data_IF_326877176089
#
_entry.id   IF_326877176089
#
_cell.length_a   1.000
_cell.length_b   1.000
_cell.length_c   1.000
_cell.angle_alpha   90.00
_cell.angle_beta   90.00
_cell.angle_gamma   90.00
#
_symmetry.space_group_name_H-M   'P 1'
#
loop_
_entity.id
_entity.type
_entity.pdbx_description
1 polymer ?
#
# COMPACT_ATOMS: atom_id res chain seq x y z
N UNK A 1 -14.46 21.17 0.33
CA UNK A 1 -13.77 21.51 -0.38
C UNK A 1 -12.47 20.79 -0.50
N UNK A 2 -11.77 20.76 0.79
CA UNK A 2 -10.02 19.63 0.65
C UNK A 2 -10.60 18.12 -0.17
N UNK A 3 -11.15 17.65 0.95
CA UNK A 3 -11.88 16.04 0.09
C UNK A 3 -12.01 15.99 -1.57
N UNK A 4 -12.68 17.12 -2.43
CA UNK A 4 -13.12 17.56 -3.60
C UNK A 4 -11.86 17.56 -4.50
N UNK A 5 -11.09 18.52 -3.72
CA UNK A 5 -9.30 18.29 -4.15
C UNK A 5 -8.48 17.27 -4.32
N UNK A 6 -8.62 16.50 -3.07
CA UNK A 6 -8.12 14.89 -3.37
C UNK A 6 -8.59 14.70 -4.13
N UNK A 7 -10.00 14.41 -4.61
CA UNK A 7 -10.40 13.25 -5.15
C UNK A 7 -10.11 13.75 -6.63
N UNK A 8 -9.98 15.19 -7.07
CA UNK A 8 -9.61 15.93 -8.11
C UNK A 8 -8.34 15.61 -8.59
N UNK A 9 -7.31 15.48 -7.84
CA UNK A 9 -5.38 15.14 -7.65
C UNK A 9 -5.89 13.65 -7.69
N UNK A 10 -6.19 13.02 -7.62
CA UNK A 10 -6.40 11.37 -7.33
C UNK A 10 -6.76 10.58 -8.84
N UNK A 11 -8.03 12.05 -9.13
CA UNK A 11 -8.18 11.89 -10.98
C UNK A 11 -6.99 11.98 -11.91
N UNK A 12 -6.60 13.54 -11.47
CA UNK A 12 -5.55 13.63 -12.76
C UNK A 12 -4.91 12.56 -12.81
N UNK A 13 -4.13 12.04 -11.26
CA UNK A 13 -2.29 11.53 -11.33
C UNK A 13 -3.69 9.91 -12.23
N UNK A 14 -4.23 9.17 -12.08
CA UNK A 14 -5.34 8.38 -12.97
C UNK A 14 -5.63 8.23 -14.24
N UNK A 15 -5.63 9.52 -14.99
CA UNK A 15 -5.28 9.92 -16.73
C UNK A 15 -4.23 10.12 -16.90
N UNK A 16 -3.32 10.33 -16.02
CA UNK A 16 -2.16 10.42 -16.66
C UNK A 16 -1.17 9.24 -16.99
N UNK A 17 -1.59 7.88 -17.28
CA UNK A 17 -1.23 6.53 -17.16
C UNK A 17 -2.28 6.30 -18.72
N UNK A 18 -2.59 7.13 -19.19
CA UNK A 18 -3.62 6.61 -20.46
C UNK A 18 -3.12 7.33 -21.49
N UNK A 19 -1.63 7.65 -21.69
CA UNK A 19 -0.99 8.84 -22.62
C UNK A 19 -0.14 8.62 -23.04
N UNK A 20 0.88 8.24 -24.18
CA UNK A 20 0.09 7.76 -25.43
C UNK A 20 1.16 6.67 -25.76
N UNK A 21 0.23 5.48 -26.14
CA UNK A 21 0.77 4.53 -27.40
C UNK A 21 0.10 4.75 -28.55
N UNK A 22 1.61 5.64 -29.51
CA UNK A 22 1.11 5.92 -30.64
C UNK A 22 1.61 5.25 -31.42
N UNK A 23 1.22 3.92 -32.30
CA UNK A 23 1.21 3.18 -33.36
C UNK A 23 2.06 4.00 -34.68
N UNK A 24 3.18 3.54 -35.32
CA UNK A 24 3.58 3.88 -36.32
C UNK A 24 2.99 3.79 -37.44
N UNK A 25 1.99 4.02 -37.86
CA UNK A 25 1.52 3.44 -39.57
C UNK A 25 2.08 4.64 -40.20
N UNK A 26 2.76 3.75 -41.63
CA UNK A 26 3.23 4.58 -42.95
C UNK A 26 1.80 5.14 -43.50
N UNK A 27 2.46 6.55 -44.36
CA UNK A 27 1.48 6.63 -45.41
C UNK A 27 0.73 5.81 -46.22
N UNK A 28 -0.54 6.67 -46.61
CA UNK A 28 -0.79 6.88 -48.23
C UNK A 28 -2.09 7.71 -48.28
N UNK A 29 -2.02 8.61 -49.21
CA UNK A 29 -2.51 9.43 -49.82
C UNK A 29 -3.45 8.88 -50.28
N UNK A 30 -4.87 9.25 -49.98
CA UNK A 30 -5.23 9.57 -52.06
C UNK A 30 -6.93 10.53 -51.38
N UNK A 31 -7.34 11.93 -51.95
CA UNK A 31 -8.03 12.24 -52.01
C UNK A 31 -9.45 11.61 -52.13
N UNK A 32 -10.46 12.02 -51.53
CA UNK A 32 -11.87 12.40 -51.87
C UNK A 32 -13.04 13.53 -50.86
N UNK A 33 -13.82 14.70 -51.32
CA UNK A 33 -14.65 15.26 -50.46
C UNK A 33 -15.89 14.73 -50.87
N UNK A 34 -16.26 14.69 -50.06
CA UNK A 34 -18.17 14.60 -50.11
C UNK A 34 -18.96 15.19 -48.36
N UNK A 35 -19.79 16.08 -48.90
CA UNK A 35 -20.40 16.93 -48.36
C UNK A 35 -21.39 15.93 -47.28
N UNK A 36 -22.24 16.30 -46.04
CA UNK A 36 -23.41 16.61 -45.44
C UNK A 36 -24.67 15.48 -45.52
N UNK A 37 -25.29 14.77 -44.61
CA UNK A 37 -26.69 14.88 -44.49
C UNK A 37 -26.60 14.63 -43.00
N UNK A 38 -27.84 15.85 -42.49
CA UNK A 38 -28.56 15.68 -41.05
C UNK A 38 -29.28 14.52 -40.87
N UNK A 39 -29.65 14.27 -39.74
CA UNK A 39 -30.99 13.82 -39.15
C UNK A 39 -31.13 14.12 -37.66
N UNK A 40 -32.02 15.09 -37.52
CA UNK A 40 -32.66 15.06 -36.15
C UNK A 40 -33.74 14.49 -36.59
N UNK A 41 -33.87 14.11 -35.16
CA UNK A 41 -35.74 13.61 -34.71
C UNK A 41 -35.33 12.80 -33.59
N UNK A 42 -36.25 12.41 -32.45
CA UNK A 42 -36.87 12.91 -31.57
C UNK A 42 -37.03 12.47 -30.42
N UNK A 43 -37.24 13.14 -29.25
CA UNK A 43 -37.77 13.00 -27.98
C UNK A 43 -39.10 11.67 -27.34
N UNK A 44 -38.78 10.93 -26.39
CA UNK A 44 -39.67 10.81 -25.91
C UNK A 44 -39.67 10.46 -23.95
N UNK A 45 -39.59 11.36 -23.12
CA UNK A 45 -39.80 11.15 -21.77
C UNK A 45 -40.88 10.12 -21.60
N UNK A 46 -40.82 9.11 -20.44
CA UNK A 46 -42.21 8.77 -20.09
C UNK A 46 -41.03 8.76 -18.39
N UNK A 47 -41.55 9.33 -17.51
CA UNK A 47 -41.86 9.11 -15.68
C UNK A 47 -42.89 8.51 -15.72
N UNK A 48 -42.79 7.81 -14.88
CA UNK A 48 -44.09 6.82 -13.99
C UNK A 48 -43.65 6.58 -12.45
N UNK A 49 -43.96 7.66 -11.42
CA UNK A 49 -44.14 7.04 -10.63
C UNK A 49 -45.26 6.45 -10.08
N UNK A 50 -44.85 5.38 -8.44
CA UNK A 50 -45.43 5.17 -8.02
C UNK A 50 -44.63 4.55 -6.56
N UNK A 51 -44.52 5.38 -5.74
CA UNK A 51 -44.94 5.08 -4.20
C UNK A 51 -45.61 3.97 -3.40
N UNK A 52 -45.27 3.33 -2.72
CA UNK A 52 -44.87 3.01 -1.74
C UNK A 52 -44.70 1.83 -0.67
N UNK A 53 -43.84 1.39 -0.16
CA UNK A 53 -44.10 0.99 1.32
C UNK A 53 -43.34 0.16 2.30
N UNK A 54 -42.56 0.15 3.23
CA UNK A 54 -42.00 0.05 4.16
C UNK A 54 -41.67 -1.65 4.46
N UNK A 55 -40.78 -2.44 4.35
CA UNK A 55 -40.33 -3.69 5.09
C UNK A 55 -39.34 -3.59 5.96
N UNK A 56 -38.98 -3.41 6.86
CA UNK A 56 -37.62 -3.21 7.77
C UNK A 56 -37.17 -4.73 8.24
N UNK A 57 -35.75 -4.74 7.17
CA UNK A 57 -34.86 -5.53 8.13
C UNK A 57 -33.40 -5.10 7.78
N UNK A 58 -33.07 -4.35 8.77
CA UNK A 58 -32.18 -3.83 8.98
C UNK A 58 -30.55 -4.81 9.89
N UNK A 59 -30.83 -5.66 8.62
CA UNK A 59 -29.77 -6.67 9.51
C UNK A 59 -28.60 -6.35 9.14
N UNK A 60 -28.37 -5.48 10.18
CA UNK A 60 -26.70 -4.74 9.91
C UNK A 60 -25.66 -5.97 11.32
N UNK A 61 -25.80 -7.16 10.39
CA UNK A 61 -25.19 -7.85 10.70
C UNK A 61 -23.25 -7.86 10.73
N UNK A 62 -23.23 -6.26 12.02
CA UNK A 62 -21.47 -6.88 12.03
C UNK A 62 -21.08 -8.03 12.11
N UNK A 63 -20.66 -8.32 11.23
CA UNK A 63 -19.63 -9.69 10.53
C UNK A 63 -18.32 -8.75 11.18
N UNK A 64 -18.31 -9.50 12.73
CA UNK A 64 -17.33 -9.54 13.87
C UNK A 64 -16.89 -11.03 13.47
N UNK A 65 -15.93 -10.77 12.02
CA UNK A 65 -15.03 -11.96 11.54
C UNK A 65 -14.27 -12.24 13.27
N UNK A 66 -14.61 -13.09 13.95
CA UNK A 66 -13.81 -13.45 14.96
C UNK A 66 -12.80 -14.22 14.46
N UNK A 67 -11.83 -13.50 13.94
CA UNK A 67 -10.42 -14.65 12.74
C UNK A 67 -10.03 -15.71 13.68
N UNK A 68 -10.68 -16.77 12.88
CA UNK A 68 -9.33 -18.19 13.81
C UNK A 68 -8.29 -17.87 13.15
N UNK A 69 -7.06 -18.16 13.93
CA UNK A 69 -5.61 -18.50 13.66
C UNK A 69 -5.09 -18.52 12.42
N UNK A 70 -4.09 -18.16 12.12
CA UNK A 70 -4.08 -17.59 10.72
C UNK A 70 -3.51 -18.96 9.24
N UNK A 71 -4.30 -19.17 9.12
CA UNK A 71 -4.26 -20.47 7.89
C UNK A 71 -4.47 -19.14 6.93
N UNK A 72 -3.33 -18.44 6.31
CA UNK A 72 -3.63 -17.87 5.35
C UNK A 72 -3.36 -18.59 3.77
N UNK A 73 -4.51 -18.96 3.03
CA UNK A 73 -4.47 -20.05 1.96
C UNK A 73 -3.15 -18.79 0.77
N UNK A 74 -2.67 -19.93 -0.16
CA UNK A 74 -1.63 -19.13 -1.44
C UNK A 74 -2.34 -18.76 -2.05
N UNK A 75 -3.59 -18.13 -2.55
CA UNK A 75 -4.45 -17.78 -3.17
C UNK A 75 -4.49 -16.29 -3.22
N UNK A 76 -5.11 -15.85 -1.53
CA UNK A 76 -5.73 -14.75 -1.24
C UNK A 76 -4.52 -14.39 0.26
N UNK A 77 -4.02 -14.71 0.38
CA UNK A 77 -2.74 -14.97 1.70
C UNK A 77 -2.09 -13.83 2.14
N UNK A 78 -1.92 -13.13 0.97
CA UNK A 78 -1.51 -11.85 1.07
C UNK A 78 -2.05 -10.56 1.32
N UNK A 79 -3.27 -10.24 0.37
CA UNK A 79 -4.42 -9.63 0.69
C UNK A 79 -5.25 -10.05 1.56
N UNK A 80 -5.32 -10.92 2.34
CA UNK A 80 -6.02 -11.17 3.82
C UNK A 80 -5.49 -11.21 4.95
N UNK A 81 -4.08 -11.12 4.63
CA UNK A 81 -3.14 -10.22 5.60
C UNK A 81 -2.96 -9.07 5.84
N UNK A 82 -3.07 -8.39 4.47
CA UNK A 82 -3.24 -7.08 4.96
C UNK A 82 -3.98 -6.37 5.03
N UNK A 83 -5.59 -6.79 4.73
CA UNK A 83 -6.81 -6.60 4.71
C UNK A 83 -6.79 -6.96 6.59
N UNK A 84 -6.68 -8.04 7.10
CA UNK A 84 -6.46 -8.12 8.63
C UNK A 84 -5.60 -6.75 9.15
N UNK A 85 -4.40 -6.45 8.81
CA UNK A 85 -3.66 -5.58 9.23
C UNK A 85 -4.14 -4.20 9.47
N UNK A 86 -5.00 -3.74 7.67
CA UNK A 86 -5.31 -2.38 7.82
C UNK A 86 -6.68 -2.14 8.45
N UNK A 87 -7.05 -3.14 8.58
CA UNK A 87 -8.57 -3.37 9.30
C UNK A 87 -8.69 -3.33 10.90
N UNK A 88 -7.61 -3.56 11.17
CA UNK A 88 -7.53 -3.88 12.82
C UNK A 88 -6.74 -2.42 13.42
N UNK A 89 -6.06 -1.61 12.78
CA UNK A 89 -5.57 -0.12 12.63
C UNK A 89 -7.02 1.00 12.27
N UNK A 90 -7.60 0.30 11.38
CA UNK A 90 -8.90 1.94 10.76
C UNK A 90 -9.36 2.51 11.85
N UNK A 91 -9.74 2.26 12.98
CA UNK A 91 -10.52 2.59 14.26
C UNK A 91 -9.86 3.78 14.58
N UNK A 92 -8.51 3.19 14.92
CA UNK A 92 -7.12 4.17 15.71
C UNK A 92 -6.70 5.32 14.81
N UNK A 93 -7.10 5.05 13.34
CA UNK A 93 -6.57 5.93 12.59
C UNK A 93 -7.72 6.81 12.45
N UNK A 94 -8.80 6.78 12.43
CA UNK A 94 -10.37 7.34 12.01
C UNK A 94 -10.03 8.37 13.17
N UNK A 95 -9.89 8.33 14.84
CA UNK A 95 -9.37 8.80 15.71
C UNK A 95 -8.90 10.13 15.61
N UNK A 96 -7.57 9.32 14.87
CA UNK A 96 -6.73 10.38 15.06
C UNK A 96 -6.77 11.58 13.57
N UNK A 97 -7.07 11.21 12.68
CA UNK A 97 -7.70 12.03 11.26
C UNK A 97 -9.18 13.03 11.93
N UNK A 98 -9.43 12.49 12.93
CA UNK A 98 -11.10 13.30 13.56
C UNK A 98 -10.23 13.91 14.97
N UNK A 99 -9.44 13.76 15.30
CA UNK A 99 -8.35 14.63 16.02
C UNK A 99 -8.09 16.13 15.81
N UNK A 100 -7.88 16.94 16.83
CA UNK A 100 -6.98 18.22 16.79
C UNK A 100 -5.63 17.94 16.73
N UNK A 101 -5.15 17.81 15.82
CA UNK A 101 -3.75 17.65 15.30
C UNK A 101 -2.88 19.24 15.47
N UNK A 102 -1.83 18.90 16.15
CA UNK A 102 -0.83 20.46 16.56
C UNK A 102 -0.43 20.63 15.41
N UNK A 103 -0.26 22.20 14.93
CA UNK A 103 -0.16 22.24 13.69
C UNK A 103 1.68 22.34 13.69
N UNK A 104 2.50 21.87 14.88
CA UNK A 104 3.37 21.95 14.71
C UNK A 104 3.92 20.13 13.96
N UNK A 105 2.86 19.15 14.33
CA UNK A 105 3.20 17.89 14.00
C UNK A 105 2.44 17.58 12.76
N UNK A 106 2.01 18.48 11.31
CA UNK A 106 1.12 18.54 10.47
C UNK A 106 2.29 17.24 9.51
N UNK A 107 3.38 17.96 9.65
CA UNK A 107 4.23 17.09 8.51
C UNK A 107 4.84 16.14 8.82
N UNK A 108 5.12 15.15 10.16
CA UNK A 108 6.21 14.26 10.96
C UNK A 108 4.49 13.18 10.41
N UNK A 109 3.23 13.91 10.76
CA UNK A 109 2.28 12.33 10.96
C UNK A 109 1.70 11.58 9.54
N UNK A 110 2.29 12.70 8.61
CA UNK A 110 2.09 11.84 7.36
C UNK A 110 3.28 10.66 7.02
N UNK A 111 4.44 10.63 7.71
CA UNK A 111 4.99 9.30 8.47
C UNK A 111 4.38 8.47 8.64
N UNK A 112 3.03 8.07 9.06
CA UNK A 112 1.83 7.31 9.95
C UNK A 112 1.78 6.26 8.56
N UNK A 113 1.42 7.28 7.86
CA UNK A 113 1.01 6.37 6.37
C UNK A 113 1.98 5.89 5.05
N UNK A 114 3.29 5.40 5.68
CA UNK A 114 4.39 5.76 4.81
C UNK A 114 3.94 4.28 4.64
N UNK A 115 3.73 3.33 5.89
CA UNK A 115 3.85 1.89 6.02
C UNK A 115 3.08 1.13 4.68
N UNK A 116 1.60 2.00 4.91
CA UNK A 116 0.55 1.47 4.01
C UNK A 116 0.71 2.06 2.73
N UNK A 117 1.29 2.81 2.14
CA UNK A 117 1.66 3.36 1.09
C UNK A 117 3.00 2.11 0.09
N UNK A 118 4.18 1.65 1.55
CA UNK A 118 4.97 0.28 0.73
C UNK A 118 4.17 -0.49 0.29
N UNK A 119 2.78 -1.15 1.44
CA UNK A 119 2.03 -2.30 1.06
C UNK A 119 1.23 -2.56 0.05
N UNK A 120 0.78 -1.59 -0.90
CA UNK A 120 -0.39 -1.05 -1.17
C UNK A 120 -0.53 -2.10 -2.57
N UNK A 121 0.37 -2.90 -3.06
CA UNK A 121 0.67 -3.55 -4.25
C UNK A 121 0.76 -4.82 -3.78
N UNK A 122 1.35 -4.97 -2.68
CA UNK A 122 1.70 -6.66 -2.01
C UNK A 122 0.06 -7.86 -2.34
N UNK A 123 -1.35 -6.79 -2.06
CA UNK A 123 -2.04 -8.02 -2.77
C UNK A 123 -2.55 -7.94 -3.91
N UNK A 124 -1.97 -7.47 -4.83
CA UNK A 124 -1.65 -7.97 -6.17
C UNK A 124 -1.03 -8.88 -6.77
N UNK A 125 -0.24 -9.50 -6.06
CA UNK A 125 0.33 -10.52 -6.03
C UNK A 125 -0.34 -12.17 -6.16
N UNK A 126 -1.91 -11.61 -5.35
CA UNK A 126 -2.80 -12.77 -5.35
C UNK A 126 -3.35 -12.66 -6.63
N UNK A 127 -3.88 -11.71 -7.24
CA UNK A 127 -4.07 -11.68 -8.50
C UNK A 127 -3.25 -12.36 -9.91
N UNK A 128 -2.36 -12.65 -9.49
CA UNK A 128 -1.36 -13.59 -10.65
C UNK A 128 -1.93 -14.74 -10.66
N UNK A 129 -2.70 -15.14 -9.60
CA UNK A 129 -3.38 -16.49 -9.65
C UNK A 129 -4.67 -16.64 -9.84
N UNK A 130 -5.38 -15.36 -10.66
CA UNK A 130 -7.21 -15.84 -10.83
C UNK A 130 -7.70 -16.55 -11.14
N UNK A 131 -7.33 -17.35 -12.15
CA UNK A 131 -7.73 -19.17 -12.66
C UNK A 131 -7.65 -19.91 -11.77
N UNK A 132 -6.98 -19.86 -10.44
CA UNK A 132 -6.91 -20.97 -9.16
C UNK A 132 -6.14 -21.78 -9.83
N UNK A 133 -4.33 -21.96 -10.46
CA UNK A 133 -3.47 -22.51 -10.75
C UNK A 133 -3.57 -24.00 -9.35
N UNK A 134 -2.95 -24.94 -10.03
CA UNK A 134 -2.42 -25.94 -8.76
C UNK A 134 -1.36 -25.73 -8.93
N UNK A 135 -0.47 -24.62 -9.52
CA UNK A 135 1.30 -24.50 -9.25
C UNK A 135 1.59 -23.76 -7.88
N UNK A 136 2.47 -24.31 -7.31
CA UNK A 136 2.91 -23.43 -6.24
C UNK A 136 3.69 -22.27 -6.79
N UNK A 137 3.97 -21.63 -8.21
CA UNK A 137 4.59 -20.44 -8.41
C UNK A 137 4.06 -19.82 -9.79
N UNK A 138 3.54 -18.78 -9.77
CA UNK A 138 2.84 -18.19 -10.63
C UNK A 138 3.94 -17.00 -11.22
N UNK A 139 3.98 -16.73 -12.60
CA UNK A 139 4.32 -15.21 -12.98
C UNK A 139 3.36 -14.63 -13.71
N UNK A 140 3.77 -13.40 -13.77
CA UNK A 140 2.50 -12.38 -15.03
C UNK A 140 2.77 -10.87 -14.41
N UNK A 141 1.87 -9.98 -14.78
CA UNK A 141 2.20 -8.47 -14.92
C UNK A 141 1.49 -8.04 -13.53
N UNK A 142 1.96 -7.35 -13.05
CA UNK A 142 1.21 -6.81 -11.93
C UNK A 142 0.21 -5.76 -12.20
N UNK A 143 -1.02 -5.28 -11.62
CA UNK A 143 -2.25 -4.90 -11.57
C UNK A 143 -1.68 -2.65 -12.07
N UNK A 144 -0.43 -2.48 -11.07
CA UNK A 144 -0.35 -1.21 -10.97
C UNK A 144 1.05 -0.75 -11.14
N UNK A 145 1.95 -1.54 -11.61
CA UNK A 145 3.18 -1.40 -12.02
C UNK A 145 3.37 -2.05 -13.42
N UNK A 146 2.46 -2.48 -13.72
CA UNK A 146 2.73 -3.24 -15.25
C UNK A 146 4.17 -4.61 -15.17
N UNK A 147 4.79 -4.39 -14.73
CA UNK A 147 5.95 -5.25 -13.96
C UNK A 147 5.61 -7.09 -14.28
N UNK A 148 6.87 -7.60 -15.00
CA UNK A 148 6.42 -9.49 -14.02
C UNK A 148 6.87 -9.35 -13.24
N UNK A 149 6.44 -10.05 -12.88
CA UNK A 149 6.10 -10.72 -11.19
C UNK A 149 6.18 -11.74 -10.67
N UNK A 150 6.37 -12.55 -9.87
CA UNK A 150 6.26 -13.64 -9.43
C UNK A 150 5.86 -14.14 -8.14
N UNK A 151 4.94 -14.96 -7.57
CA UNK A 151 4.83 -15.38 -6.27
C UNK A 151 4.66 -16.88 -6.09
N UNK A 152 5.45 -17.24 -5.30
CA UNK A 152 5.71 -18.86 -5.02
C UNK A 152 5.19 -19.15 -3.49
N UNK A 153 4.65 -20.43 -3.25
CA UNK A 153 4.90 -21.22 -2.09
C UNK A 153 5.64 -21.98 -1.72
N UNK A 154 6.41 -20.96 -0.88
CA UNK A 154 7.83 -22.41 -0.60
C UNK A 154 7.26 -22.91 0.65
N UNK A 155 7.53 -23.61 1.52
CA UNK A 155 6.51 -24.46 2.34
C UNK A 155 5.18 -23.71 3.19
N UNK A 156 6.30 -22.64 4.16
CA UNK A 156 4.88 -21.86 4.79
C UNK A 156 5.11 -20.49 4.60
N UNK A 157 5.92 -20.37 3.52
CA UNK A 157 6.37 -19.05 2.91
C UNK A 157 5.58 -18.79 1.66
N UNK A 158 4.61 -17.45 1.41
CA UNK A 158 4.14 -16.87 0.20
C UNK A 158 5.36 -16.29 -0.49
N UNK A 159 6.13 -16.46 -1.11
CA UNK A 159 7.20 -15.12 -1.45
C UNK A 159 6.54 -14.68 -2.79
N UNK A 160 6.95 -13.97 -2.66
CA UNK A 160 6.54 -12.48 -4.21
C UNK A 160 7.99 -11.71 -4.20
N UNK A 161 7.83 -11.05 -5.46
CA UNK A 161 8.30 -9.89 -6.07
C UNK A 161 8.57 -9.63 -7.24
N UNK A 162 9.32 -8.75 -7.97
CA UNK A 162 9.58 -8.13 -9.23
C UNK A 162 11.46 -7.74 -9.02
N UNK A 163 11.74 -7.89 -10.16
CA UNK A 163 12.53 -6.59 -10.63
C UNK A 163 12.50 -6.16 -12.15
N UNK A 164 12.61 -4.78 -11.97
CA UNK A 164 12.15 -3.52 -13.14
C UNK A 164 13.51 -2.70 -13.46
N UNK A 165 13.89 -2.68 -14.93
CA UNK A 165 14.59 -1.40 -14.82
C UNK A 165 13.76 -0.48 -15.89
N UNK A 166 13.91 0.90 -15.32
CA UNK A 166 13.49 1.94 -15.92
C UNK A 166 13.83 2.14 -17.47
N UNK A 167 12.84 2.04 -18.71
CA UNK A 167 12.96 2.49 -20.01
C UNK A 167 13.15 4.10 -20.42
N UNK A 168 12.76 4.76 -19.24
CA UNK A 168 12.12 6.21 -19.33
C UNK A 168 12.56 6.87 -17.87
N UNK A 169 12.07 7.91 -17.93
CA UNK A 169 12.27 9.16 -16.47
C UNK A 169 10.86 8.76 -16.09
N UNK A 170 11.03 8.17 -14.75
CA UNK A 170 9.59 7.87 -13.78
C UNK A 170 9.35 8.96 -12.45
N UNK A 171 8.42 8.51 -12.31
CA UNK A 171 8.28 9.67 -10.87
C UNK A 171 8.77 8.69 -9.82
N UNK A 172 9.99 9.47 -9.34
CA UNK A 172 10.99 8.72 -8.97
C UNK A 172 12.37 8.07 -9.34
N UNK A 173 12.07 7.45 -10.13
CA UNK A 173 13.14 6.59 -10.75
C UNK A 173 13.64 7.16 -11.95
N UNK A 174 14.90 7.02 -12.50
CA UNK A 174 15.36 7.79 -13.43
C UNK A 174 15.31 6.77 -14.62
N UNK A 175 15.74 6.75 -15.78
CA UNK A 175 15.61 5.83 -17.43
C UNK A 175 17.55 4.94 -16.70
N UNK A 176 17.13 3.98 -16.47
CA UNK A 176 18.50 2.89 -16.02
C UNK A 176 18.48 2.34 -14.76
N UNK A 177 17.51 3.16 -13.93
CA UNK A 177 17.13 2.73 -12.92
C UNK A 177 16.59 1.41 -12.62
N UNK A 178 17.75 0.22 -11.72
CA UNK A 178 16.44 -1.15 -11.61
C UNK A 178 15.99 -0.84 -10.41
N UNK A 179 14.79 -1.18 -10.12
CA UNK A 179 14.13 -1.42 -8.89
C UNK A 179 13.90 -2.98 -8.46
N UNK A 180 13.79 -3.55 -7.73
CA UNK A 180 13.82 -4.61 -7.20
C UNK A 180 12.97 -4.29 -5.90
N UNK A 181 11.62 -5.03 -5.50
CA UNK A 181 10.65 -5.78 -4.72
C UNK A 181 11.16 -7.28 -4.34
N UNK A 182 11.41 -7.18 -3.57
CA UNK A 182 10.92 -8.76 -2.80
C UNK A 182 10.46 -9.11 -1.55
N UNK A 183 10.01 -10.05 -1.40
CA UNK A 183 8.52 -9.92 0.12
C UNK A 183 8.61 -11.40 0.31
N UNK A 184 8.19 -11.95 1.63
CA UNK A 184 7.34 -12.46 1.71
C UNK A 184 6.35 -12.97 3.19
N UNK A 185 5.40 -13.60 3.01
CA UNK A 185 4.12 -14.05 4.44
C UNK A 185 4.86 -15.51 4.85
N UNK A 186 5.39 -15.29 5.64
CA UNK A 186 5.57 -16.82 6.52
C UNK A 186 4.32 -16.45 7.37
N UNK A 187 3.19 -17.51 7.10
CA UNK A 187 1.71 -18.09 7.14
C UNK A 187 2.19 -18.80 8.40
N UNK A 188 3.24 -19.12 9.17
CA UNK A 188 2.90 -19.57 10.39
C UNK A 188 3.64 -19.17 11.33
N UNK A 189 3.96 -18.27 10.79
CA UNK A 189 4.72 -16.67 11.88
C UNK A 189 3.80 -15.77 12.02
N UNK A 190 2.94 -16.06 11.16
CA UNK A 190 1.94 -14.71 10.87
C UNK A 190 2.85 -13.23 10.42
N UNK A 191 3.93 -13.66 10.04
CA UNK A 191 4.97 -12.04 9.37
C UNK A 191 5.02 -11.95 8.01
N UNK A 192 4.85 -10.65 7.28
CA UNK A 192 5.08 -10.19 6.34
C UNK A 192 6.56 -9.32 6.47
N UNK A 193 7.28 -9.45 5.26
CA UNK A 193 8.56 -8.67 4.85
C UNK A 193 8.26 -8.46 3.84
N UNK A 194 9.11 -7.04 3.26
CA UNK A 194 9.19 -6.74 2.22
C UNK A 194 9.89 -6.12 2.10
N UNK A 195 11.17 -5.88 1.09
CA UNK A 195 12.63 -5.24 0.42
C UNK A 195 12.06 -4.39 -0.39
N UNK A 196 12.15 -3.43 -0.61
CA UNK A 196 12.11 -2.47 -1.79
C UNK A 196 13.90 -2.03 -2.16
N UNK A 197 14.39 -1.92 -3.61
CA UNK A 197 15.84 -1.44 -3.44
C UNK A 197 15.76 -0.26 -4.93
N UNK A 198 16.34 0.37 -5.01
CA UNK A 198 16.24 1.16 -6.13
C UNK A 198 18.05 1.02 -6.43
N UNK A 199 18.73 0.62 -7.35
CA UNK A 199 19.83 0.47 -7.54
C UNK A 199 20.11 1.54 -9.39
N UNK A 200 21.46 2.28 -9.01
CA UNK A 200 21.77 3.09 -10.29
C UNK A 200 23.03 2.75 -10.71
N UNK A 201 23.20 2.69 -12.01
CA UNK A 201 24.89 2.54 -12.19
C UNK A 201 25.54 1.30 -11.13
N UNK A 202 24.30 0.16 -10.80
CA UNK A 202 25.44 -0.99 -10.07
C UNK A 202 25.14 -0.20 -8.53
N UNK A 203 25.41 1.02 -8.33
CA UNK A 203 25.04 1.64 -6.49
C UNK A 203 24.00 1.62 -6.02
N UNK A 204 23.54 1.08 -4.73
CA UNK A 204 22.50 1.07 -3.98
C UNK A 204 22.27 2.80 -3.77
N UNK A 205 21.16 3.55 -4.27
CA UNK A 205 20.46 4.56 -3.84
C UNK A 205 19.47 4.62 -3.17
N UNK A 206 18.59 3.71 -2.71
CA UNK A 206 17.38 3.64 -2.28
C UNK A 206 16.77 2.19 -1.53
N UNK A 207 16.93 1.80 -0.27
CA UNK A 207 16.61 1.05 0.47
C UNK A 207 15.22 0.89 1.41
N UNK A 208 14.06 0.44 1.11
CA UNK A 208 13.05 0.41 2.10
C UNK A 208 12.70 -0.74 2.44
N UNK A 209 12.50 -1.19 4.12
CA UNK A 209 12.18 -2.40 4.83
C UNK A 209 10.94 -2.05 5.60
N UNK A 210 10.33 -2.96 4.93
CA UNK A 210 8.88 -3.65 5.98
C UNK A 210 8.66 -4.55 6.42
N UNK A 211 7.93 -4.63 7.70
CA UNK A 211 8.25 -6.17 8.23
C UNK A 211 7.14 -5.81 9.29
N UNK A 212 5.67 -6.39 8.83
CA UNK A 212 4.50 -6.39 9.97
C UNK A 212 3.91 -7.78 10.52
N UNK A 213 3.99 -7.88 11.49
CA UNK A 213 4.02 -9.21 12.82
C UNK A 213 2.86 -9.03 12.96
N UNK A 214 1.48 -10.30 13.11
CA UNK A 214 0.69 -9.86 14.07
C UNK A 214 0.95 -11.18 14.92
N UNK A 215 0.69 -10.64 16.08
CA UNK A 215 0.71 -11.57 17.58
C UNK A 215 -0.69 -12.53 17.62
N UNK A 216 -0.41 -13.47 18.09
CA UNK A 216 -1.33 -14.25 18.83
C UNK A 216 -3.20 -13.85 19.26
N UNK A 217 -2.67 -12.65 20.09
CA UNK A 217 -3.97 -12.04 20.67
C UNK A 217 -4.03 -11.15 19.94
N UNK A 218 -3.58 -10.71 18.36
CA UNK A 218 -4.68 -10.05 17.05
C UNK A 218 -3.84 -9.39 16.97
N UNK A 219 -2.98 -8.43 18.10
CA UNK A 219 -2.02 -7.02 18.15
C UNK A 219 -0.94 -7.38 16.85
N UNK A 220 -0.90 -5.93 16.33
CA UNK A 220 -0.28 -5.66 14.90
C UNK A 220 1.18 -5.05 15.52
N UNK A 221 2.51 -5.78 15.09
CA UNK A 221 3.60 -5.23 15.08
C UNK A 221 4.30 -4.51 13.57
N UNK A 222 4.75 -3.49 13.27
CA UNK A 222 5.31 -2.82 12.17
C UNK A 222 6.42 -2.03 12.45
N UNK A 223 7.38 -2.57 11.60
CA UNK A 223 8.53 -1.67 11.68
C UNK A 223 9.16 -1.35 10.23
N UNK A 224 9.21 0.36 9.18
CA UNK A 224 9.67 0.79 8.65
C UNK A 224 10.20 1.32 8.51
N UNK A 225 11.83 1.14 7.63
CA UNK A 225 12.74 1.98 7.43
C UNK A 225 12.93 2.00 6.05
N UNK A 226 12.60 3.37 5.50
CA UNK A 226 13.19 4.11 4.45
C UNK A 226 14.43 5.16 4.56
N UNK A 227 15.44 4.95 3.15
CA UNK A 227 16.42 6.05 2.69
C UNK A 227 16.84 5.64 1.59
N UNK A 228 17.06 7.02 1.22
CA UNK A 228 17.11 7.81 -0.50
C UNK A 228 17.94 8.54 -0.40
N UNK A 229 19.49 7.89 -0.79
CA UNK A 229 20.50 8.86 -0.77
C UNK A 229 20.48 10.13 -1.74
N UNK A 230 19.72 10.52 -2.72
CA UNK A 230 19.32 12.01 -3.41
C UNK A 230 18.53 12.45 -2.81
N UNK A 231 17.07 11.89 -2.12
CA UNK A 231 16.33 12.97 -1.49
C UNK A 231 16.35 13.04 -0.01
N UNK A 232 16.95 12.21 0.66
CA UNK A 232 17.06 12.53 2.10
C UNK A 232 18.42 12.94 1.96
N UNK A 233 18.35 14.04 2.94
CA UNK A 233 19.93 14.55 3.60
C UNK A 233 19.55 14.05 5.24
N UNK A 234 18.65 14.17 5.84
CA UNK A 234 17.99 14.39 6.94
C UNK A 234 18.37 12.99 7.68
N UNK A 235 18.52 11.72 7.13
CA UNK A 235 18.67 10.31 7.10
C UNK A 235 17.55 9.44 7.21
N UNK A 236 17.54 8.29 7.53
CA UNK A 236 16.68 7.58 7.44
C UNK A 236 15.42 7.81 7.99
N UNK A 237 13.77 7.82 7.19
CA UNK A 237 12.70 8.06 7.40
C UNK A 237 12.22 6.64 8.50
N UNK A 238 12.20 6.46 9.86
CA UNK A 238 11.24 5.33 10.43
C UNK A 238 9.90 5.55 10.83
N UNK A 239 9.25 4.34 10.55
CA UNK A 239 7.57 4.20 11.54
C UNK A 239 7.68 2.77 12.26
N UNK A 240 7.59 3.08 13.67
CA UNK A 240 7.40 2.47 14.36
C UNK A 240 5.91 1.95 15.34
N UNK A 241 5.01 0.66 14.79
CA UNK A 241 3.65 0.81 15.09
C UNK A 241 3.39 -0.07 16.12
N UNK A 242 2.54 -0.54 16.92
CA UNK A 242 1.95 -1.23 17.55
C UNK A 242 0.42 -0.94 17.54
N UNK A 243 -0.62 -1.53 16.80
CA UNK A 243 -1.76 -1.89 16.94
C UNK A 243 -2.67 -2.55 17.60
N UNK A 244 -3.47 -2.22 18.17
CA UNK A 244 -4.78 -3.38 17.98
C UNK A 244 -5.86 -2.48 17.66
N UNK A 245 -7.59 -3.04 17.36
CA UNK A 245 -8.67 -2.43 17.32
C UNK A 245 -8.68 -1.13 18.16
N UNK A 246 -8.65 -1.13 19.65
CA UNK A 246 -8.61 0.15 20.57
C UNK A 246 -7.69 0.85 21.30
N UNK A 247 -6.30 0.48 20.46
CA UNK A 247 -5.18 1.00 20.85
C UNK A 247 -3.28 1.01 19.73
N UNK A 248 -3.45 2.48 20.18
CA UNK A 248 -2.02 2.60 18.85
C UNK A 248 -1.28 3.04 19.64
N UNK A 249 0.17 2.71 19.26
CA UNK A 249 1.03 3.36 19.62
C UNK A 249 2.13 3.71 18.06
N UNK A 250 2.53 4.38 17.59
CA UNK A 250 3.02 4.76 16.13
C UNK A 250 4.33 5.71 17.12
N UNK A 251 5.68 5.10 16.42
CA UNK A 251 6.87 6.25 16.90
C UNK A 251 7.13 6.56 15.28
N UNK A 252 7.05 7.58 15.15
CA UNK A 252 8.20 8.33 14.14
C UNK A 252 9.06 9.21 14.60
N UNK A 253 10.26 8.10 13.23
CA UNK A 253 11.61 8.50 13.93
C UNK A 253 12.72 8.87 12.89
N UNK A 254 13.98 9.36 13.15
CA UNK A 254 14.71 8.95 12.08
C UNK A 254 16.11 8.13 12.56
N UNK A 255 16.70 7.84 11.29
CA UNK A 255 18.43 7.09 11.60
C UNK A 255 19.03 7.87 10.85
N UNK A 256 20.44 6.94 11.13
CA UNK A 256 21.80 7.58 10.27
C UNK A 256 21.45 7.68 8.53
N UNK A 257 21.95 8.35 8.06
CA UNK A 257 21.63 8.82 6.77
C UNK A 257 22.81 7.69 5.58
N UNK A 258 22.64 6.14 6.12
CA UNK A 258 23.25 5.31 5.42
C UNK A 258 21.75 4.62 4.43
N UNK A 259 22.33 4.49 3.46
CA UNK A 259 21.04 3.15 2.63
C UNK A 259 21.35 1.72 2.91
N UNK A 260 22.85 1.29 2.83
CA UNK A 260 22.56 -0.09 3.23
C UNK A 260 22.57 -0.45 5.20
N UNK A 261 21.44 0.05 5.14
CA UNK A 261 21.33 -0.43 6.90
C UNK A 261 21.19 -1.63 7.18
N UNK A 262 21.68 -1.20 8.54
CA UNK A 262 21.52 -2.77 9.76
C UNK A 262 19.90 -2.43 10.28
N UNK A 263 19.28 -3.46 10.54
CA UNK A 263 18.05 -3.42 11.89
C UNK A 263 17.70 -4.30 12.43
N UNK A 264 16.97 -4.42 13.27
CA UNK A 264 16.70 -5.30 13.97
C UNK A 264 15.49 -5.89 13.96
N UNK A 265 15.37 -7.04 13.32
CA UNK A 265 14.19 -7.92 12.87
C UNK A 265 13.13 -8.35 13.81
N UNK A 266 11.86 -7.76 13.24
CA UNK A 266 10.28 -8.43 14.36
C UNK A 266 10.64 -9.86 15.11
N UNK A 267 11.42 -10.52 13.65
CA UNK A 267 11.58 -12.28 13.90
C UNK A 267 12.07 -12.60 14.99
N UNK A 268 13.02 -11.69 15.20
CA UNK A 268 13.97 -11.95 16.79
C UNK A 268 13.11 -11.61 18.25
N UNK A 269 12.09 -10.61 18.15
CA UNK A 269 11.88 -9.77 19.41
C UNK A 269 10.26 -10.57 19.66
N UNK A 270 9.49 -11.14 18.96
CA UNK A 270 7.91 -11.63 19.33
C UNK A 270 7.03 -10.42 19.54
N UNK A 271 6.88 -10.50 21.30
CA UNK A 271 5.81 -9.41 22.03
C UNK A 271 7.04 -8.29 22.26
N UNK A 272 6.97 -7.11 21.39
CA UNK A 272 7.75 -6.11 21.56
C UNK A 272 7.17 -4.73 21.53
N UNK A 273 7.23 -3.46 22.22
CA UNK A 273 6.88 -1.98 22.12
C UNK A 273 7.04 -1.21 20.86
N UNK A 274 6.09 -0.16 20.51
CA UNK A 274 7.01 0.49 19.54
C UNK A 274 8.24 1.30 20.08
N UNK A 275 8.61 1.52 21.10
CA UNK A 275 9.14 2.04 21.68
C UNK A 275 10.40 1.85 22.21
N UNK A 276 10.28 0.02 22.09
CA UNK A 276 11.69 -0.79 22.45
C UNK A 276 12.27 -0.54 21.14
N UNK A 277 11.59 -0.93 19.61
CA UNK A 277 12.25 -0.87 18.61
C UNK A 277 13.14 0.52 17.94
N UNK A 278 12.41 1.58 18.57
CA UNK A 278 12.34 2.74 17.93
C UNK A 278 13.68 3.34 18.86
N UNK A 279 14.08 2.52 20.16
CA UNK A 279 15.31 3.41 20.89
C UNK A 279 16.47 3.70 20.67
N UNK A 280 16.64 3.27 19.48
CA UNK A 280 18.35 3.30 18.88
C UNK A 280 17.97 4.47 17.83
N UNK A 281 16.60 5.08 17.49
CA UNK A 281 16.83 6.03 16.36
C UNK A 281 16.43 7.37 17.35
N UNK A 282 16.16 8.58 16.23
CA UNK A 282 15.40 9.64 16.98
C UNK A 282 14.43 9.84 16.63
N UNK A 283 13.45 10.19 18.00
CA UNK A 283 12.04 10.00 17.54
C UNK A 283 11.78 11.70 17.44
N UNK A 284 10.88 11.64 16.28
CA UNK A 284 10.47 13.25 16.02
C UNK A 284 8.98 13.28 16.29
N UNK A 285 8.07 11.91 16.77
CA UNK A 285 6.77 12.35 16.84
C UNK A 285 6.36 10.82 17.45
N UNK A 286 5.64 10.66 18.65
CA UNK A 286 5.21 9.50 19.36
C UNK A 286 3.36 9.91 19.48
N UNK A 287 3.16 9.16 18.39
CA UNK A 287 1.18 8.75 18.73
C UNK A 287 0.35 7.91 19.21
N UNK A 288 -0.25 8.56 19.96
CA UNK A 288 -1.08 6.87 20.73
C UNK A 288 -2.35 7.22 20.76
N UNK A 289 -3.14 6.33 21.14
CA UNK A 289 -4.79 6.18 20.86
C UNK A 289 -4.74 5.44 22.00
N UNK A 290 -5.18 5.63 22.98
CA UNK A 290 -5.90 4.42 23.76
C UNK A 290 -7.31 5.56 24.77
N UNK A 291 -7.95 4.38 25.11
CA UNK A 291 -9.43 5.06 25.96
C UNK A 291 -10.18 5.82 25.14
N UNK A 292 -10.14 5.94 23.95
CA UNK A 292 -10.76 6.82 22.54
C UNK A 292 -10.08 8.15 22.55
N UNK A 293 -9.07 8.36 23.25
CA UNK A 293 -8.07 9.54 23.22
C UNK A 293 -6.86 9.54 22.73
N UNK A 294 -6.34 10.38 21.86
CA UNK A 294 -5.15 10.80 20.83
C UNK A 294 -4.67 11.90 21.44
N UNK A 295 -3.11 11.41 21.65
CA UNK A 295 -1.75 12.20 22.25
C UNK A 295 -0.86 11.92 21.64
N UNK A 296 -0.09 13.53 21.41
CA UNK A 296 0.67 13.51 20.45
C UNK A 296 2.04 13.81 21.69
N UNK A 297 3.01 13.25 21.45
CA UNK A 297 4.39 13.55 22.07
C UNK A 297 5.68 13.80 21.61
#
# INVERSE_FOLDING_TARGET
MKKLALLLLCMILVLSFSSCNKDKAKDKDSDEEDRVEENQDDDEESEDENQDDDDDESEDSSSSLSISKGDYDFKTGLSTFITDYLNTKTPTIDLIDESEQPDAVIWDIMGLYTADLTIMEIPAYDALDLTGSKDKKVTGNLMFSGFEATKELDGDKIKFGYTNTYEEDGFGSLKGDTVTSTGYLDTKKNILVSEDTTTREGNLISKTVMEIARLKHGTFLVQHITYNSETSSDGQSCLFLRSTTDSLTAIIASGEPVVDFNYTSLFDHGDVSAEDLAKDFTTALTIKVADGEVTYE
#
